data_IF_944641849431
#
_entry.id   IF_944641849431
#
_cell.length_a   1.000
_cell.length_b   1.000
_cell.length_c   1.000
_cell.angle_alpha   90.00
_cell.angle_beta   90.00
_cell.angle_gamma   90.00
#
_symmetry.space_group_name_H-M   'P 1'
#
loop_
_entity.id
_entity.type
_entity.pdbx_description
1 polymer ?
#
# COMPACT_ATOMS: atom_id res chain seq x y z
N UNK A 1 31.00 -58.75 -16.11
CA UNK A 1 29.47 -59.39 -15.69
C UNK A 1 28.46 -58.07 -15.82
N UNK A 2 28.63 -57.76 -16.77
CA UNK A 2 27.66 -55.92 -17.30
C UNK A 2 26.82 -56.46 -16.64
N UNK A 3 26.15 -55.25 -15.81
CA UNK A 3 24.78 -54.84 -15.74
C UNK A 3 24.80 -53.08 -16.72
N UNK A 4 24.11 -53.90 -17.72
CA UNK A 4 23.64 -53.19 -18.59
C UNK A 4 22.63 -52.21 -18.05
N UNK A 5 23.25 -50.82 -17.44
CA UNK A 5 22.08 -49.60 -17.60
C UNK A 5 21.01 -49.16 -18.42
N UNK A 6 20.18 -49.76 -17.96
CA UNK A 6 18.31 -49.70 -18.96
C UNK A 6 17.91 -48.21 -18.72
N UNK A 7 18.83 -47.33 -19.26
CA UNK A 7 18.40 -46.03 -19.29
C UNK A 7 18.18 -45.83 -20.87
N UNK A 8 16.50 -46.75 -20.84
CA UNK A 8 15.63 -46.36 -22.11
C UNK A 8 15.23 -45.41 -22.28
N UNK A 9 15.85 -44.34 -23.15
CA UNK A 9 15.07 -43.19 -23.39
C UNK A 9 14.23 -43.02 -23.45
N UNK A 10 13.04 -42.72 -22.58
CA UNK A 10 11.72 -42.02 -23.47
C UNK A 10 11.52 -41.20 -23.85
N UNK A 11 11.99 -41.25 -25.26
CA UNK A 11 11.57 -39.83 -25.92
C UNK A 11 10.15 -40.33 -26.27
N UNK A 12 9.39 -39.40 -25.44
CA UNK A 12 8.14 -38.43 -25.55
C UNK A 12 8.16 -38.35 -27.17
N UNK A 13 6.58 -38.80 -27.59
CA UNK A 13 6.96 -38.54 -29.05
C UNK A 13 6.40 -37.03 -28.96
N UNK A 14 6.89 -36.65 -30.73
CA UNK A 14 6.81 -35.11 -31.05
C UNK A 14 5.75 -34.44 -30.36
N UNK A 15 4.25 -35.16 -30.24
CA UNK A 15 2.87 -34.71 -30.45
C UNK A 15 2.50 -34.40 -28.95
N UNK A 16 3.14 -35.39 -28.12
CA UNK A 16 2.90 -35.34 -26.45
C UNK A 16 3.95 -33.95 -26.32
N UNK A 17 4.60 -33.67 -26.26
CA UNK A 17 5.56 -32.52 -25.96
C UNK A 17 4.95 -31.45 -26.94
N UNK A 18 4.37 -31.17 -28.20
CA UNK A 18 4.21 -29.84 -28.76
C UNK A 18 2.42 -29.96 -28.09
N UNK A 19 1.92 -31.03 -27.48
CA UNK A 19 0.33 -30.77 -26.48
C UNK A 19 0.89 -29.72 -25.36
N UNK A 20 1.88 -30.45 -24.96
CA UNK A 20 2.14 -30.11 -22.88
C UNK A 20 2.86 -28.35 -23.89
N UNK A 21 3.52 -28.18 -24.34
CA UNK A 21 3.86 -26.67 -24.85
C UNK A 21 2.08 -25.85 -24.82
N UNK A 22 1.18 -26.55 -25.56
CA UNK A 22 0.15 -25.69 -26.64
C UNK A 22 -0.55 -25.44 -24.83
N UNK A 23 -0.21 -26.35 -23.98
CA UNK A 23 -1.14 -26.91 -22.78
C UNK A 23 -0.69 -25.63 -21.70
N UNK A 24 0.59 -25.33 -21.61
CA UNK A 24 1.59 -23.95 -21.02
C UNK A 24 1.15 -22.68 -21.18
N UNK A 25 1.11 -22.93 -22.75
CA UNK A 25 1.05 -21.77 -23.17
C UNK A 25 -0.29 -20.89 -23.13
N UNK A 26 -1.56 -21.72 -22.96
CA UNK A 26 -3.16 -21.42 -23.15
C UNK A 26 -3.14 -21.16 -22.01
N UNK A 27 -2.34 -22.02 -20.63
CA UNK A 27 -2.46 -21.85 -19.20
C UNK A 27 -1.59 -20.54 -18.74
N UNK A 28 -0.79 -20.03 -19.49
CA UNK A 28 -0.17 -18.94 -19.34
C UNK A 28 -1.06 -17.32 -19.93
N UNK A 29 -1.42 -17.98 -20.95
CA UNK A 29 -2.45 -17.00 -21.18
C UNK A 29 -3.75 -16.57 -20.45
N UNK A 30 -3.95 -17.06 -20.09
CA UNK A 30 -5.18 -17.85 -18.80
C UNK A 30 -5.11 -16.82 -17.89
N UNK A 31 -3.95 -16.76 -17.40
CA UNK A 31 -3.48 -16.18 -15.94
C UNK A 31 -3.28 -14.94 -16.20
N UNK A 32 -2.25 -15.02 -17.73
CA UNK A 32 -2.22 -13.20 -17.45
C UNK A 32 -3.62 -12.75 -18.19
N UNK A 33 -4.43 -13.46 -19.16
CA UNK A 33 -5.97 -12.53 -19.12
C UNK A 33 -6.30 -12.02 -17.58
N UNK A 34 -6.90 -12.69 -16.91
CA UNK A 34 -7.12 -13.21 -15.48
C UNK A 34 -6.68 -11.51 -14.98
N UNK A 35 -5.35 -11.95 -14.65
CA UNK A 35 -4.71 -10.81 -14.16
C UNK A 35 -4.82 -9.08 -14.48
N UNK A 36 -4.81 -9.51 -15.53
CA UNK A 36 -5.42 -7.58 -16.03
C UNK A 36 -6.60 -7.37 -16.27
N UNK A 37 -7.71 -8.52 -16.57
CA UNK A 37 -9.32 -8.41 -15.92
C UNK A 37 -9.23 -8.11 -14.30
N UNK A 38 -8.21 -8.59 -13.28
CA UNK A 38 -8.24 -8.47 -11.99
C UNK A 38 -7.52 -6.69 -11.80
N UNK A 39 -6.55 -6.13 -12.80
CA UNK A 39 -5.95 -5.06 -12.66
C UNK A 39 -7.19 -3.67 -12.79
N UNK A 40 -8.28 -4.22 -13.94
CA UNK A 40 -8.76 -3.37 -14.68
C UNK A 40 -9.93 -2.90 -13.60
N UNK A 41 -10.48 -3.84 -12.76
CA UNK A 41 -11.28 -3.45 -11.81
C UNK A 41 -10.79 -3.20 -10.37
N UNK A 42 -9.90 -3.54 -10.20
CA UNK A 42 -9.29 -2.80 -8.84
C UNK A 42 -8.98 -1.61 -9.43
N UNK A 43 -8.46 -1.28 -10.30
CA UNK A 43 -7.54 0.25 -10.86
C UNK A 43 -8.88 1.36 -11.12
N UNK A 44 -9.90 0.52 -12.05
CA UNK A 44 -11.46 1.60 -12.14
C UNK A 44 -12.37 1.41 -11.48
N UNK A 45 -12.63 0.63 -10.28
CA UNK A 45 -13.92 0.60 -9.87
C UNK A 45 -13.54 0.32 -8.75
N UNK A 46 -12.42 -0.27 -7.79
CA UNK A 46 -12.26 -0.41 -6.12
C UNK A 46 -11.29 0.51 -5.67
N UNK A 47 -10.35 0.68 -6.26
CA UNK A 47 -9.38 1.76 -5.71
C UNK A 47 -10.14 3.13 -5.68
N UNK A 48 -10.92 3.66 -6.93
CA UNK A 48 -11.62 5.16 -6.76
C UNK A 48 -13.02 5.25 -5.47
N UNK A 49 -13.92 3.91 -5.14
CA UNK A 49 -14.56 3.45 -4.39
C UNK A 49 -14.29 3.61 -2.94
N UNK A 50 -12.83 2.91 -3.00
CA UNK A 50 -12.14 3.41 -1.30
C UNK A 50 -11.22 4.34 -1.05
N UNK A 51 -10.74 5.06 -2.17
CA UNK A 51 -10.53 6.47 -1.80
C UNK A 51 -11.84 7.58 -1.46
N UNK A 52 -12.48 7.21 -2.61
CA UNK A 52 -13.98 8.21 -1.64
C UNK A 52 -14.42 7.92 -0.70
N UNK A 53 -14.06 6.70 -0.14
CA UNK A 53 -15.27 6.31 1.30
C UNK A 53 -13.71 6.65 2.21
N UNK A 54 -12.83 6.75 2.07
CA UNK A 54 -11.58 6.93 2.71
C UNK A 54 -11.34 8.16 2.96
N UNK A 55 -11.50 9.24 2.30
CA UNK A 55 -11.55 10.39 2.04
C UNK A 55 -12.75 11.16 3.08
N UNK A 56 -13.88 10.81 3.03
CA UNK A 56 -15.21 11.32 3.26
C UNK A 56 -15.27 10.37 4.65
N UNK A 57 -15.07 9.26 5.08
CA UNK A 57 -15.11 8.71 6.54
C UNK A 57 -14.14 9.06 7.25
N UNK A 58 -12.87 9.12 6.70
CA UNK A 58 -11.73 10.41 7.67
C UNK A 58 -11.97 11.45 7.82
N UNK A 59 -12.43 12.16 7.16
CA UNK A 59 -12.80 13.85 6.96
C UNK A 59 -14.37 13.84 7.99
N UNK A 60 -14.96 12.98 8.56
CA UNK A 60 -16.31 13.06 9.62
C UNK A 60 -15.29 12.42 10.34
N UNK A 61 -14.36 11.55 10.65
CA UNK A 61 -13.51 11.32 11.89
C UNK A 61 -12.95 12.54 12.77
N UNK A 62 -12.50 13.30 11.63
CA UNK A 62 -11.77 14.63 12.09
C UNK A 62 -12.68 15.14 12.97
N UNK A 63 -13.81 15.07 12.30
CA UNK A 63 -15.15 16.27 12.72
C UNK A 63 -15.50 15.98 13.96
N UNK A 64 -15.83 14.52 13.52
CA UNK A 64 -16.60 13.78 15.04
C UNK A 64 -15.54 14.20 16.11
N UNK A 65 -14.16 13.72 15.99
CA UNK A 65 -13.39 14.06 16.92
C UNK A 65 -13.23 15.20 17.45
N UNK A 66 -12.98 16.48 16.95
CA UNK A 66 -12.68 17.50 17.01
C UNK A 66 -13.57 17.98 17.96
N UNK A 67 -15.47 17.67 17.93
CA UNK A 67 -16.43 17.88 18.29
C UNK A 67 -16.64 17.14 19.88
N UNK A 68 -15.68 16.34 19.76
CA UNK A 68 -15.68 15.73 21.29
C UNK A 68 -14.35 16.26 22.11
N UNK A 69 -13.63 16.81 22.12
CA UNK A 69 -12.37 17.59 22.63
C UNK A 69 -11.59 17.00 22.62
N UNK A 70 -10.09 17.78 22.74
CA UNK A 70 -9.13 16.71 23.17
C UNK A 70 -8.43 16.49 24.09
N UNK A 71 -9.72 16.20 25.19
CA UNK A 71 -9.14 15.54 26.12
C UNK A 71 -8.41 14.28 26.61
N UNK A 72 -8.47 13.48 26.04
CA UNK A 72 -7.90 12.46 25.88
C UNK A 72 -6.76 12.23 25.06
N UNK A 73 -5.86 11.42 25.24
CA UNK A 73 -4.71 11.16 24.29
C UNK A 73 -4.77 10.44 22.82
N UNK A 74 -5.63 9.32 23.60
CA UNK A 74 -6.50 8.84 22.36
C UNK A 74 -7.05 9.38 21.30
N UNK A 75 -7.54 10.53 21.74
CA UNK A 75 -8.34 11.40 20.11
C UNK A 75 -7.33 11.85 19.72
N UNK A 76 -5.89 12.27 20.09
CA UNK A 76 -5.15 13.33 19.24
C UNK A 76 -4.57 12.17 18.33
N UNK A 77 -4.36 11.07 18.83
CA UNK A 77 -3.65 10.07 18.32
C UNK A 77 -4.39 9.24 17.00
N UNK A 78 -5.90 9.45 17.17
CA UNK A 78 -7.05 8.93 16.25
C UNK A 78 -7.29 10.31 15.61
N UNK A 79 -6.82 11.13 15.97
CA UNK A 79 -6.88 12.48 14.85
C UNK A 79 -5.84 12.69 14.19
N UNK A 80 -4.64 12.08 14.43
CA UNK A 80 -3.74 12.00 13.92
C UNK A 80 -3.36 11.08 12.72
N UNK A 81 -4.07 10.37 12.82
CA UNK A 81 -4.10 9.01 11.92
C UNK A 81 -5.02 8.99 11.09
N UNK A 82 -6.50 9.67 11.51
CA UNK A 82 -7.36 10.18 10.22
C UNK A 82 -6.88 10.89 9.76
N UNK A 83 -5.85 12.22 9.76
CA UNK A 83 -5.13 13.03 9.16
C UNK A 83 -3.99 12.35 7.89
N UNK A 84 -3.98 11.25 8.45
CA UNK A 84 -3.24 10.50 7.47
C UNK A 84 -3.26 9.70 6.43
N UNK A 85 -4.46 8.98 7.30
CA UNK A 85 -5.51 8.30 6.37
C UNK A 85 -6.39 8.78 5.31
N UNK A 86 -6.49 10.18 5.49
CA UNK A 86 -7.04 11.32 4.71
C UNK A 86 -5.96 11.46 3.34
N UNK A 87 -4.97 11.69 3.69
CA UNK A 87 -3.49 12.20 2.80
C UNK A 87 -3.70 11.19 1.81
N UNK A 88 -3.39 9.72 2.71
CA UNK A 88 -2.92 8.28 2.08
C UNK A 88 -4.09 8.26 1.01
N UNK A 89 -5.50 8.37 1.28
CA UNK A 89 -6.59 8.39 0.09
C UNK A 89 -6.16 9.44 -1.01
N UNK A 90 -6.15 10.44 -0.36
CA UNK A 90 -5.82 11.76 -1.64
C UNK A 90 -5.00 11.07 -2.49
N UNK A 91 -3.44 10.65 -2.07
CA UNK A 91 -2.23 10.43 -2.64
C UNK A 91 -2.43 9.41 -3.39
N UNK A 92 -3.40 8.38 -3.37
CA UNK A 92 -3.69 7.32 -3.94
C UNK A 92 -4.75 7.32 -5.01
N UNK A 93 -5.68 8.24 -4.62
CA UNK A 93 -6.63 8.84 -5.96
C UNK A 93 -5.83 9.76 -6.77
N UNK A 94 -4.84 10.01 -6.63
CA UNK A 94 -3.53 11.27 -7.45
C UNK A 94 -3.47 10.24 -8.19
N UNK A 95 -2.43 9.27 -7.71
CA UNK A 95 -1.98 7.84 -8.31
C UNK A 95 -2.34 7.19 -8.99
N UNK A 96 -3.93 6.90 -9.01
CA UNK A 96 -4.77 5.75 -10.01
C UNK A 96 -5.41 7.18 -11.19
N UNK A 97 -5.52 8.67 -11.43
CA UNK A 97 -6.36 9.79 -12.14
C UNK A 97 -6.22 8.95 -13.35
N UNK A 98 -4.58 8.65 -13.95
CA UNK A 98 -4.57 8.85 -14.84
C UNK A 98 -5.14 7.59 -15.91
N UNK A 99 -5.75 6.72 -14.98
CA UNK A 99 -6.30 5.90 -15.59
C UNK A 99 -7.74 6.49 -16.17
N UNK A 100 -8.10 7.48 -15.50
CA UNK A 100 -9.78 8.14 -15.76
C UNK A 100 -9.42 8.96 -17.12
N UNK A 101 -8.25 9.88 -17.12
CA UNK A 101 -7.48 10.59 -18.22
C UNK A 101 -7.19 9.63 -19.49
N UNK A 102 -6.77 8.61 -19.07
CA UNK A 102 -6.34 7.88 -20.70
C UNK A 102 -7.77 7.50 -21.43
N UNK A 103 -8.65 7.49 -20.84
CA UNK A 103 -9.70 7.66 -21.50
C UNK A 103 -10.47 8.40 -22.29
N UNK A 104 -10.06 10.37 -22.10
CA UNK A 104 -9.32 11.20 -22.95
C UNK A 104 -8.81 11.67 -24.14
N UNK A 105 -7.43 11.30 -22.60
CA UNK A 105 -5.64 11.65 -23.79
C UNK A 105 -4.92 11.01 -23.10
N UNK A 106 -4.47 9.92 -24.06
CA UNK A 106 -3.42 8.87 -24.05
C UNK A 106 -1.94 9.76 -23.94
N UNK A 107 -1.80 10.71 -24.04
CA UNK A 107 -0.76 11.37 -24.13
C UNK A 107 -0.40 11.90 -22.51
N UNK A 108 -1.12 13.03 -22.02
CA UNK A 108 -1.69 13.09 -21.03
C UNK A 108 -1.51 12.03 -19.32
N UNK A 109 -1.92 10.88 -19.94
CA UNK A 109 -2.58 10.33 -18.85
C UNK A 109 -0.61 8.99 -18.86
N UNK A 110 -0.11 9.31 -19.93
CA UNK A 110 1.37 8.49 -19.57
C UNK A 110 1.80 9.54 -19.23
N UNK A 111 2.36 11.09 -19.20
CA UNK A 111 2.99 11.84 -18.50
C UNK A 111 2.84 11.72 -16.82
N UNK A 112 0.98 11.71 -16.43
CA UNK A 112 1.06 12.06 -14.98
C UNK A 112 1.13 11.12 -14.46
N UNK A 113 1.19 9.45 -15.46
CA UNK A 113 1.50 7.79 -14.77
C UNK A 113 3.13 8.04 -14.84
N UNK A 114 3.91 8.50 -15.65
CA UNK A 114 5.14 8.68 -15.16
C UNK A 114 5.53 9.65 -14.20
N UNK A 115 4.86 10.31 -14.04
CA UNK A 115 5.60 11.60 -12.74
C UNK A 115 4.95 11.16 -11.75
N UNK A 116 3.64 10.41 -11.62
CA UNK A 116 3.10 10.02 -10.15
C UNK A 116 3.79 8.91 -9.76
N UNK A 117 4.43 8.02 -10.92
CA UNK A 117 5.31 6.34 -10.54
C UNK A 117 6.64 7.58 -9.83
N UNK A 118 7.31 8.02 -10.03
CA UNK A 118 8.41 8.59 -9.59
C UNK A 118 8.27 9.11 -8.12
N UNK A 119 7.07 9.71 -8.45
CA UNK A 119 7.24 10.76 -6.92
C UNK A 119 6.12 10.44 -5.94
N UNK A 120 4.85 10.09 -6.53
CA UNK A 120 3.82 9.12 -5.37
C UNK A 120 3.91 8.06 -5.25
N UNK A 121 4.28 7.14 -6.21
CA UNK A 121 4.66 5.71 -5.20
C UNK A 121 5.40 5.99 -4.32
N UNK A 122 6.39 6.32 -3.77
CA UNK A 122 7.72 6.40 -3.00
C UNK A 122 6.93 7.40 -1.40
N UNK A 123 6.13 8.38 -1.86
CA UNK A 123 5.47 9.19 -0.67
C UNK A 123 4.12 8.23 -0.30
N UNK A 124 3.29 7.55 -1.11
CA UNK A 124 2.72 6.62 -0.72
C UNK A 124 2.70 5.42 0.16
N UNK A 125 4.04 4.65 0.14
CA UNK A 125 5.16 3.95 1.10
C UNK A 125 5.61 4.33 1.70
N UNK A 126 5.63 5.76 2.20
CA UNK A 126 5.80 6.51 3.24
C UNK A 126 4.76 6.51 3.82
N UNK A 127 3.58 6.99 3.37
CA UNK A 127 2.33 7.15 3.93
C UNK A 127 2.19 5.85 4.72
N UNK A 128 1.94 4.76 3.90
CA UNK A 128 1.72 3.42 4.66
C UNK A 128 2.29 3.30 6.18
N UNK A 129 3.34 3.51 5.72
CA UNK A 129 4.37 3.22 7.52
C UNK A 129 3.77 4.24 8.39
N UNK A 130 3.58 5.32 7.97
CA UNK A 130 3.31 6.41 9.26
C UNK A 130 2.15 5.84 9.53
N UNK A 131 1.01 5.50 9.22
CA UNK A 131 -0.80 4.88 9.46
C UNK A 131 -0.48 3.84 9.91
N UNK A 132 0.90 2.81 9.77
CA UNK A 132 1.13 1.46 10.54
C UNK A 132 1.44 2.02 11.53
N UNK A 133 2.45 2.44 12.16
CA UNK A 133 2.83 3.11 13.43
C UNK A 133 2.14 4.10 14.18
N UNK A 134 1.01 4.70 13.78
CA UNK A 134 -0.18 5.24 14.47
C UNK A 134 -1.15 3.98 15.06
N UNK A 135 -1.50 3.14 13.71
CA UNK A 135 -2.04 2.15 14.59
C UNK A 135 -1.77 1.14 15.69
N UNK A 136 -0.40 1.01 15.36
CA UNK A 136 0.37 -0.06 16.30
C UNK A 136 0.44 0.86 17.95
N UNK A 137 0.35 2.36 17.66
CA UNK A 137 0.61 2.98 18.92
C UNK A 137 -0.58 3.33 19.60
N UNK A 138 -1.84 3.26 19.19
CA UNK A 138 -3.34 3.07 19.60
C UNK A 138 -3.57 1.60 20.03
N UNK A 139 -2.86 0.64 19.18
CA UNK A 139 -3.36 -0.43 19.94
C UNK A 139 -2.51 -0.55 21.01
N UNK A 140 -1.20 0.13 21.25
CA UNK A 140 -0.28 0.32 22.89
C UNK A 140 -0.79 0.98 23.58
N UNK A 141 -1.56 1.92 23.21
CA UNK A 141 -1.98 2.85 24.23
C UNK A 141 -3.52 1.86 24.92
N UNK A 142 -4.51 1.16 24.04
CA UNK A 142 -5.35 0.52 24.59
C UNK A 142 -5.18 -0.45 25.41
N UNK A 143 -3.63 -1.38 24.94
CA UNK A 143 -3.40 -2.11 25.87
C UNK A 143 -3.11 -1.92 27.13
N UNK A 144 -2.53 -0.70 26.98
CA UNK A 144 -1.65 -0.55 28.76
C UNK A 144 -2.76 0.56 29.49
N UNK A 145 -4.00 0.62 28.49
CA UNK A 145 -4.96 1.02 29.34
C UNK A 145 -5.78 0.32 30.35
N UNK A 146 -6.12 -1.06 29.44
CA UNK A 146 -6.76 -2.40 29.72
C UNK A 146 -5.92 -2.88 30.84
N UNK A 147 -4.80 -3.22 30.73
CA UNK A 147 -3.78 -4.07 31.74
C UNK A 147 -3.35 -3.20 32.67
N UNK A 148 -3.06 -2.07 32.99
CA UNK A 148 -2.33 -0.84 33.67
C UNK A 148 -2.94 0.39 33.50
N UNK A 149 -4.45 0.57 34.16
CA UNK A 149 -5.21 1.95 34.54
C UNK A 149 -4.49 2.58 34.66
N UNK A 150 -4.09 2.80 36.23
CA UNK A 150 -3.23 3.59 36.58
C UNK A 150 -1.87 4.37 36.29
N UNK A 151 -0.70 3.43 35.32
CA UNK A 151 -0.16 3.90 34.31
C UNK A 151 -0.61 4.69 33.45
N UNK A 152 -1.68 4.58 32.43
CA UNK A 152 -1.80 5.04 31.49
C UNK A 152 -1.69 6.49 31.47
N UNK A 153 -2.19 7.63 32.67
CA UNK A 153 -1.97 8.85 32.59
C UNK A 153 -1.00 9.35 32.91
N UNK A 154 0.41 8.39 33.28
CA UNK A 154 1.38 8.70 33.67
C UNK A 154 2.38 8.76 31.94
N UNK A 155 2.04 7.67 31.23
CA UNK A 155 2.83 7.37 30.38
C UNK A 155 2.52 8.19 29.26
N UNK A 156 1.16 8.04 28.97
CA UNK A 156 0.74 9.00 27.69
C UNK A 156 0.04 10.25 28.56
N UNK A 157 1.27 10.95 28.39
CA UNK A 157 0.84 12.53 28.52
C UNK A 157 0.31 13.03 26.94
N UNK A 158 -0.14 14.90 26.98
CA UNK A 158 -0.22 15.48 25.58
C UNK A 158 1.17 15.21 24.78
N UNK A 159 2.17 16.48 25.86
CA UNK A 159 3.55 16.35 24.87
C UNK A 159 4.12 15.07 24.60
N UNK A 160 3.83 14.17 25.56
CA UNK A 160 4.75 12.82 24.80
C UNK A 160 4.01 12.33 23.99
N UNK A 161 3.17 12.30 23.57
CA UNK A 161 2.03 11.51 22.84
C UNK A 161 2.91 12.54 20.87
N UNK A 162 2.40 13.98 21.29
CA UNK A 162 3.20 14.71 20.23
C UNK A 162 4.38 14.25 19.78
N UNK A 163 5.43 14.01 20.78
CA UNK A 163 6.72 13.91 20.52
C UNK A 163 6.88 12.35 19.68
N UNK A 164 6.05 11.42 20.23
CA UNK A 164 5.41 9.96 19.69
C UNK A 164 5.54 10.16 18.22
N UNK A 165 4.36 11.35 17.83
CA UNK A 165 3.65 11.46 16.57
C UNK A 165 4.68 11.75 15.85
N UNK A 166 5.73 13.22 15.95
CA UNK A 166 7.18 13.49 15.86
C UNK A 166 8.33 12.87 15.17
N UNK A 167 8.40 11.85 15.51
CA UNK A 167 9.58 10.70 16.33
C UNK A 167 8.69 9.79 14.98
N UNK A 168 7.62 9.10 14.79
CA UNK A 168 7.41 8.46 13.76
C UNK A 168 7.10 8.80 12.35
N UNK A 169 6.78 10.33 11.99
CA UNK A 169 7.44 11.07 11.21
C UNK A 169 8.83 11.04 10.72
N UNK A 170 9.55 11.39 11.76
CA UNK A 170 11.15 11.30 11.42
C UNK A 170 11.72 9.65 10.75
N UNK A 171 11.13 8.96 11.80
CA UNK A 171 11.48 7.59 11.42
C UNK A 171 10.76 7.03 10.10
N UNK A 172 9.58 7.23 9.61
CA UNK A 172 9.55 6.97 8.37
C UNK A 172 9.78 7.52 7.75
N UNK A 173 10.35 9.11 7.09
CA UNK A 173 10.90 9.61 6.04
C UNK A 173 12.42 8.98 6.34
N UNK A 174 13.22 8.96 7.24
CA UNK A 174 14.40 8.31 7.30
C UNK A 174 14.72 6.90 6.75
N UNK A 175 13.81 5.86 7.12
CA UNK A 175 13.84 4.56 6.48
C UNK A 175 13.15 4.40 5.26
N UNK A 176 12.53 5.46 4.72
CA UNK A 176 12.15 5.34 3.34
C UNK A 176 13.12 6.08 1.94
N UNK A 177 14.03 7.13 2.91
CA UNK A 177 15.14 7.86 1.86
C UNK A 177 15.66 6.93 1.25
N UNK A 178 16.35 5.51 1.54
CA UNK A 178 16.86 4.93 0.40
C UNK A 178 15.98 4.20 -0.38
N UNK A 179 14.82 3.98 -0.30
CA UNK A 179 13.99 3.68 -1.28
C UNK A 179 13.56 4.43 -2.17
N UNK A 180 13.65 5.95 -1.60
CA UNK A 180 13.40 6.81 -2.72
C UNK A 180 14.54 6.85 -3.42
N UNK A 181 16.18 6.76 -3.03
CA UNK A 181 17.14 6.68 -3.88
C UNK A 181 17.56 5.71 -4.84
N UNK A 182 16.81 4.75 -4.64
CA UNK A 182 16.78 3.26 -5.52
C UNK A 182 16.33 3.40 -6.83
N UNK A 183 14.99 3.81 -6.77
CA UNK A 183 13.85 3.71 -7.78
C UNK A 183 14.85 5.11 -8.99
N UNK A 184 15.62 6.01 -8.13
CA UNK A 184 16.11 7.17 -9.14
C UNK A 184 17.03 6.92 -10.24
N UNK A 185 18.08 6.00 -9.53
CA UNK A 185 19.04 5.25 -9.84
C UNK A 185 18.82 4.19 -10.92
N UNK A 186 17.44 3.50 -11.16
CA UNK A 186 17.42 2.71 -11.98
C UNK A 186 16.21 3.29 -13.34
N UNK A 187 15.83 4.64 -12.81
CA UNK A 187 15.20 5.02 -14.16
C UNK A 187 16.05 5.78 -15.24
N UNK A 188 17.44 5.91 -14.37
CA UNK A 188 18.90 6.81 -15.41
C UNK A 188 19.91 5.76 -16.04
N UNK A 189 19.07 4.54 -16.06
CA UNK A 189 19.75 3.68 -17.10
C UNK A 189 18.64 2.73 -18.03
#
# INVERSE_FOLDING_TARGET
>A
MELTDERSNEVLPLNETILKIDCWINLQNDYVSFVEQARWVINYIVTPILCILGVVGNYVNIIVLRRCGYKDTNVLLLVSLSLADLLLSLINGVLHIHFVIESFDFVAASLIASYAQLYLVSTFSRSLCIVQCHLVSIATERFIAVYFPFHVARIFSRSRVLIIIFCMYIFSIIFYIPHGLIYDVATTN
#
